data_IF_931447440583
#
_entry.id   IF_931447440583
#
_cell.length_a   1.000
_cell.length_b   1.000
_cell.length_c   1.000
_cell.angle_alpha   90.00
_cell.angle_beta   90.00
_cell.angle_gamma   90.00
#
_symmetry.space_group_name_H-M   'P 1'
#
loop_
_entity.id
_entity.type
_entity.pdbx_description
1 polymer ?
#
# COMPACT_ATOMS: atom_id res chain seq x y z
N UNK A 1 -24.86 -44.26 -5.29
CA UNK A 1 -23.35 -43.39 -5.63
C UNK A 1 -24.07 -42.58 -7.24
N UNK A 2 -24.31 -42.92 -8.51
CA UNK A 2 -24.47 -41.93 -9.36
C UNK A 2 -25.35 -41.22 -9.04
N UNK A 3 -26.33 -40.94 -8.13
CA UNK A 3 -27.15 -39.57 -7.70
C UNK A 3 -26.65 -38.59 -7.16
N UNK A 4 -25.66 -39.04 -6.00
CA UNK A 4 -25.00 -38.27 -5.69
C UNK A 4 -23.88 -37.53 -5.53
N UNK A 5 -23.35 -37.98 -7.14
CA UNK A 5 -22.65 -37.66 -8.10
C UNK A 5 -23.36 -35.99 -8.71
N UNK A 6 -24.62 -36.92 -9.49
CA UNK A 6 -25.44 -35.97 -10.04
C UNK A 6 -25.61 -34.74 -9.42
N UNK A 7 -26.14 -35.21 -8.13
CA UNK A 7 -26.52 -33.74 -7.10
C UNK A 7 -25.54 -32.92 -6.89
N UNK A 8 -23.96 -33.30 -6.48
CA UNK A 8 -22.79 -32.77 -6.16
C UNK A 8 -22.71 -31.53 -7.48
N UNK A 9 -22.66 -32.24 -8.88
CA UNK A 9 -22.69 -31.55 -9.83
C UNK A 9 -23.53 -29.95 -10.17
N UNK A 10 -24.61 -30.54 -9.51
CA UNK A 10 -25.85 -29.26 -9.97
C UNK A 10 -25.79 -28.68 -9.28
N UNK A 11 -25.55 -28.50 -7.13
CA UNK A 11 -24.90 -27.78 -6.52
C UNK A 11 -23.25 -26.95 -7.28
N UNK A 12 -22.69 -27.43 -7.23
CA UNK A 12 -21.27 -26.70 -7.72
C UNK A 12 -21.80 -25.64 -9.46
N UNK A 13 -22.84 -26.27 -10.03
CA UNK A 13 -23.76 -25.52 -11.21
C UNK A 13 -23.98 -24.29 -10.83
N UNK A 14 -24.60 -24.53 -9.54
CA UNK A 14 -25.28 -24.02 -8.90
C UNK A 14 -24.85 -22.62 -7.49
N UNK A 15 -23.78 -22.90 -7.55
CA UNK A 15 -22.89 -22.56 -6.76
C UNK A 15 -22.23 -21.69 -8.00
N UNK A 16 -22.95 -20.75 -8.71
CA UNK A 16 -22.93 -19.42 -9.57
C UNK A 16 -21.48 -18.63 -8.88
N UNK A 17 -20.87 -18.64 -10.16
CA UNK A 17 -19.24 -17.96 -9.80
C UNK A 17 -20.14 -16.67 -9.43
N UNK A 18 -20.29 -15.64 -8.78
CA UNK A 18 -20.58 -14.44 -8.50
C UNK A 18 -19.62 -13.23 -8.88
N UNK A 19 -19.36 -13.21 -10.33
CA UNK A 19 -18.63 -12.63 -11.18
C UNK A 19 -18.69 -11.09 -10.52
N UNK A 20 -17.99 -10.45 -10.24
CA UNK A 20 -17.72 -9.07 -9.87
C UNK A 20 -18.51 -8.16 -11.09
N UNK A 21 -19.14 -7.55 -10.32
CA UNK A 21 -20.17 -6.84 -11.36
C UNK A 21 -19.33 -5.24 -11.54
N UNK A 22 -17.93 -5.34 -12.45
CA UNK A 22 -17.28 -4.47 -12.74
C UNK A 22 -18.20 -3.31 -13.75
N UNK A 23 -17.70 -2.02 -13.36
CA UNK A 23 -18.06 -0.92 -14.53
C UNK A 23 -16.40 -0.30 -14.54
N UNK A 24 -16.56 0.22 -15.61
CA UNK A 24 -15.03 0.86 -16.55
C UNK A 24 -15.20 2.39 -15.43
N UNK A 25 -14.01 2.43 -15.25
CA UNK A 25 -14.20 4.14 -13.98
C UNK A 25 -13.44 4.87 -15.25
N UNK A 26 -13.76 6.19 -14.66
CA UNK A 26 -13.46 6.84 -15.40
C UNK A 26 -11.89 7.23 -15.62
N UNK A 27 -11.26 7.72 -16.94
CA UNK A 27 -10.24 7.18 -17.52
C UNK A 27 -9.33 8.15 -17.18
N UNK A 28 -8.27 7.51 -16.56
CA UNK A 28 -6.95 7.72 -16.53
C UNK A 28 -5.94 6.98 -17.25
N UNK A 29 -4.67 8.05 -17.81
CA UNK A 29 -4.44 7.20 -18.97
C UNK A 29 -2.69 6.98 -18.02
N UNK A 30 -2.38 5.91 -18.76
CA UNK A 30 -1.48 5.07 -18.17
C UNK A 30 -1.44 5.04 -16.68
N UNK A 31 -2.28 4.02 -16.02
CA UNK A 31 -1.94 4.10 -14.60
C UNK A 31 -1.44 3.55 -14.31
N UNK A 32 -0.26 3.63 -13.09
CA UNK A 32 0.34 2.48 -12.35
C UNK A 32 0.61 2.27 -10.92
N UNK A 33 -0.50 3.02 -9.89
CA UNK A 33 -0.47 2.65 -9.14
C UNK A 33 -2.18 3.41 -8.37
N UNK A 34 -2.44 2.64 -7.91
CA UNK A 34 -4.23 3.58 -7.45
C UNK A 34 -4.21 2.89 -6.00
N UNK A 35 -4.85 4.28 -5.26
CA UNK A 35 -5.62 3.60 -3.55
C UNK A 35 -7.00 4.29 -3.35
N UNK A 36 -7.46 3.56 -2.84
CA UNK A 36 -8.57 4.65 -1.74
C UNK A 36 -9.18 4.00 -0.72
N UNK A 37 -9.37 5.31 0.27
CA UNK A 37 -9.69 5.32 1.38
C UNK A 37 -10.17 6.88 1.92
N UNK A 38 -11.11 6.57 3.14
CA UNK A 38 -11.87 7.82 3.51
C UNK A 38 -13.09 8.02 2.63
N UNK A 39 -13.52 7.11 1.45
CA UNK A 39 -14.37 7.81 0.07
C UNK A 39 -13.71 8.78 -0.78
N UNK A 40 -12.17 8.50 -0.52
CA UNK A 40 -11.38 9.35 -1.72
C UNK A 40 -10.81 8.42 -2.03
N UNK A 41 -10.24 8.93 -4.17
CA UNK A 41 -9.21 7.75 -4.55
C UNK A 41 -8.18 8.76 -5.25
N UNK A 42 -7.13 8.25 -4.92
CA UNK A 42 -5.71 8.59 -5.44
C UNK A 42 -5.33 7.57 -6.52
N UNK A 43 -4.25 8.33 -7.43
CA UNK A 43 -3.37 7.52 -8.82
C UNK A 43 -2.39 7.80 -8.77
N UNK A 44 -1.15 7.24 -8.98
CA UNK A 44 -0.18 7.85 -10.11
C UNK A 44 -0.20 7.14 -11.44
N UNK A 45 0.20 8.04 -12.30
CA UNK A 45 0.23 7.77 -13.50
C UNK A 45 1.56 7.30 -13.63
N UNK A 46 1.97 6.80 -15.27
CA UNK A 46 3.46 6.49 -15.86
C UNK A 46 4.17 8.10 -15.43
N UNK A 47 3.88 9.03 -15.96
CA UNK A 47 4.74 10.01 -16.04
C UNK A 47 5.02 10.44 -14.46
N UNK A 48 4.95 9.37 -13.62
CA UNK A 48 4.51 10.15 -12.03
C UNK A 48 4.02 11.33 -11.41
N UNK A 49 2.92 11.63 -11.95
CA UNK A 49 1.74 12.55 -11.51
C UNK A 49 0.85 11.94 -10.91
N UNK A 50 1.01 13.05 -9.76
CA UNK A 50 -0.39 12.09 -8.28
C UNK A 50 -1.72 13.03 -9.26
N UNK A 51 -2.75 11.95 -8.62
CA UNK A 51 -4.14 12.30 -8.70
C UNK A 51 -5.00 12.31 -8.20
N UNK A 52 -6.17 12.73 -7.91
CA UNK A 52 -6.88 12.58 -6.73
C UNK A 52 -8.70 12.64 -7.82
N UNK A 53 -9.56 11.42 -7.68
CA UNK A 53 -11.05 11.10 -8.91
C UNK A 53 -11.77 12.57 -7.67
N UNK A 54 -12.43 13.15 -8.24
CA UNK A 54 -13.76 13.79 -7.76
C UNK A 54 -14.78 13.74 -9.02
N UNK A 55 -16.31 13.15 -8.76
CA UNK A 55 -16.91 12.93 -9.43
C UNK A 55 -16.51 12.04 -11.07
N UNK A 56 -16.53 12.50 -12.68
CA UNK A 56 -16.39 11.58 -13.36
C UNK A 56 -14.76 12.02 -13.86
N UNK A 57 -14.29 12.49 -12.63
CA UNK A 57 -12.61 13.66 -13.04
C UNK A 57 -11.51 13.30 -12.60
N UNK A 58 -10.37 13.13 -13.55
CA UNK A 58 -9.07 12.83 -12.75
C UNK A 58 -8.34 14.65 -12.28
N UNK A 59 -7.92 15.08 -11.52
CA UNK A 59 -6.99 16.52 -10.75
C UNK A 59 -6.13 16.14 -10.36
N UNK A 60 -4.91 16.72 -10.90
CA UNK A 60 -3.71 16.74 -10.24
C UNK A 60 -3.75 16.64 -9.19
N UNK A 61 -2.86 16.04 -8.26
CA UNK A 61 -2.66 16.03 -7.00
C UNK A 61 -0.87 16.81 -6.67
N UNK A 62 -1.00 18.13 -5.99
CA UNK A 62 0.32 18.48 -5.93
C UNK A 62 1.48 18.60 -7.31
N UNK A 63 2.43 19.56 -6.40
CA UNK A 63 3.66 19.62 -7.47
C UNK A 63 4.54 18.26 -7.58
N UNK A 64 4.92 17.31 -6.49
CA UNK A 64 5.86 16.79 -6.44
C UNK A 64 5.24 15.32 -7.17
N UNK A 65 6.80 14.85 -7.94
CA UNK A 65 6.77 13.63 -9.05
C UNK A 65 7.09 12.53 -7.77
N UNK A 66 5.85 11.43 -7.65
CA UNK A 66 5.54 10.40 -6.94
C UNK A 66 5.65 9.06 -7.42
N UNK A 67 6.22 8.10 -7.24
CA UNK A 67 6.10 6.88 -7.74
C UNK A 67 5.01 6.13 -7.16
N UNK A 68 4.60 6.62 -5.86
CA UNK A 68 3.79 5.98 -4.84
C UNK A 68 2.60 6.86 -4.35
N UNK A 69 1.36 6.62 -3.85
CA UNK A 69 0.31 7.65 -3.25
C UNK A 69 -0.44 6.75 -2.66
N UNK A 70 -0.57 7.09 -1.32
CA UNK A 70 -2.18 6.69 -0.83
C UNK A 70 -2.99 7.43 0.41
N UNK A 71 -4.09 7.05 0.56
CA UNK A 71 -5.16 7.98 0.99
C UNK A 71 -5.75 7.17 2.15
N UNK A 72 -6.59 7.78 3.23
CA UNK A 72 -6.67 7.33 4.21
C UNK A 72 -6.95 7.99 5.48
N UNK A 73 -7.59 7.54 6.86
CA UNK A 73 -7.56 8.26 8.07
C UNK A 73 -6.31 9.42 8.43
N UNK A 74 -5.17 9.04 7.77
CA UNK A 74 -3.68 9.95 8.05
C UNK A 74 -3.45 10.90 6.92
N UNK A 75 -4.82 11.24 6.19
CA UNK A 75 -4.52 11.68 4.89
C UNK A 75 -4.09 11.45 4.05
N UNK A 76 -3.49 12.59 3.00
CA UNK A 76 -2.53 11.71 1.64
C UNK A 76 -0.64 12.05 1.68
N UNK A 77 -0.56 10.74 1.70
CA UNK A 77 1.09 10.60 1.84
C UNK A 77 1.46 10.10 0.32
N UNK A 78 2.76 10.33 -0.04
CA UNK A 78 3.23 9.47 -0.83
C UNK A 78 4.79 9.35 -0.67
N UNK A 79 5.44 8.86 -1.86
CA UNK A 79 7.28 8.75 -1.95
C UNK A 79 7.38 8.94 -3.58
N UNK A 80 8.61 9.96 -3.52
CA UNK A 80 9.54 10.23 -4.52
C UNK A 80 10.28 8.73 -5.17
N UNK A 81 11.31 9.11 -6.79
CA UNK A 81 11.85 8.07 -6.81
C UNK A 81 13.11 7.78 -5.70
N UNK A 82 13.34 8.80 -4.92
CA UNK A 82 14.23 8.76 -4.49
C UNK A 82 13.93 8.32 -2.93
N UNK A 83 12.68 7.80 -2.80
CA UNK A 83 12.26 7.12 -1.24
C UNK A 83 11.95 8.67 -0.76
N UNK A 84 12.28 9.13 -0.73
CA UNK A 84 11.56 10.69 -0.20
C UNK A 84 10.25 10.87 0.39
N UNK A 85 9.66 10.49 1.82
CA UNK A 85 8.62 10.61 2.26
C UNK A 85 8.30 11.80 2.42
N UNK A 86 6.51 11.79 1.26
CA UNK A 86 5.74 13.32 1.58
C UNK A 86 4.21 13.10 2.05
N UNK A 87 3.87 13.99 3.16
CA UNK A 87 2.42 14.30 3.08
C UNK A 87 1.57 15.41 2.62
N UNK A 88 1.10 15.20 1.78
CA UNK A 88 -0.41 16.24 1.53
C UNK A 88 -0.48 17.09 2.14
N UNK A 89 -0.43 18.85 2.34
CA UNK A 89 -0.72 19.93 2.87
C UNK A 89 -0.88 20.79 2.20
N UNK A 90 -1.81 21.78 2.57
CA UNK A 90 -2.30 22.92 2.15
C UNK A 90 -2.29 23.02 0.51
N UNK A 91 -2.81 22.07 -0.19
CA UNK A 91 -2.36 22.59 -1.85
C UNK A 91 -0.88 21.44 -1.96
N UNK A 92 -0.06 21.15 -1.66
CA UNK A 92 0.97 20.32 -2.68
C UNK A 92 1.54 19.71 -0.68
N UNK A 93 2.22 18.92 -1.67
CA UNK A 93 3.69 17.18 -1.13
C UNK A 93 4.64 18.39 -0.25
N UNK A 94 4.30 18.33 0.96
CA UNK A 94 5.84 18.38 2.28
C UNK A 94 6.21 17.87 2.22
N UNK A 95 7.52 17.89 2.63
CA UNK A 95 8.93 17.21 2.41
C UNK A 95 8.43 16.19 4.18
N UNK A 96 8.37 14.78 4.13
CA UNK A 96 8.22 14.23 5.73
C UNK A 96 9.40 13.64 5.85
N UNK A 97 10.19 14.30 6.16
CA UNK A 97 11.66 13.79 6.90
C UNK A 97 11.57 12.68 8.04
N UNK A 98 12.62 11.95 7.53
CA UNK A 98 12.94 11.19 9.28
C UNK A 98 13.69 9.55 8.72
N UNK A 99 12.98 9.18 7.44
CA UNK A 99 13.03 8.13 6.98
C UNK A 99 13.25 7.70 5.69
N UNK A 100 13.67 7.23 4.88
CA UNK A 100 13.25 6.94 3.37
C UNK A 100 12.45 5.42 3.47
N UNK A 101 11.86 5.67 2.85
CA UNK A 101 10.76 4.56 2.24
C UNK A 101 9.99 4.47 0.45
N UNK A 102 10.23 3.04 0.15
CA UNK A 102 10.08 2.58 -0.89
C UNK A 102 8.55 2.70 -1.43
N UNK A 103 7.86 2.65 -0.32
CA UNK A 103 6.35 2.60 -0.06
C UNK A 103 5.47 3.11 0.89
N UNK A 104 4.58 3.65 0.75
CA UNK A 104 3.84 4.32 2.24
C UNK A 104 2.18 4.10 1.88
N UNK A 105 1.54 3.57 3.09
CA UNK A 105 0.27 3.19 3.33
C UNK A 105 -0.37 4.65 4.56
N UNK A 106 -1.01 4.47 3.85
CA UNK A 106 -2.20 5.59 5.06
C UNK A 106 -4.34 5.43 5.30
N UNK A 107 -3.76 4.11 5.48
CA UNK A 107 -5.50 3.55 5.33
C UNK A 107 -5.28 2.76 6.93
N UNK A 108 -4.45 3.12 7.98
CA UNK A 108 -4.51 2.96 9.13
C UNK A 108 -5.43 4.23 10.08
N UNK A 109 -5.86 3.85 11.17
CA UNK A 109 -6.57 4.79 12.26
C UNK A 109 -5.89 5.56 12.84
N UNK A 110 -5.50 6.47 11.55
CA UNK A 110 -4.26 7.84 11.76
C UNK A 110 -3.39 7.48 11.75
N UNK A 111 -2.55 6.09 11.74
CA UNK A 111 -0.87 6.04 11.52
C UNK A 111 -0.85 5.76 9.95
N UNK A 112 0.54 5.92 9.64
CA UNK A 112 0.90 5.68 8.46
C UNK A 112 2.06 4.48 8.26
N UNK A 113 1.91 3.79 7.58
CA UNK A 113 3.14 2.85 7.36
C UNK A 113 3.84 2.76 6.31
N UNK A 114 5.07 2.18 6.15
CA UNK A 114 5.88 1.74 4.70
C UNK A 114 6.80 0.76 5.14
N UNK A 115 7.45 0.53 4.23
CA UNK A 115 8.80 -0.20 4.22
C UNK A 115 10.14 0.57 3.51
N UNK A 116 10.99 0.20 4.01
CA UNK A 116 12.16 0.35 3.75
C UNK A 116 13.15 0.19 2.09
N UNK A 117 13.71 1.30 1.47
CA UNK A 117 14.61 0.61 0.38
C UNK A 117 15.60 -0.81 0.33
N UNK A 118 15.38 -1.51 0.15
CA UNK A 118 16.52 -3.04 0.05
C UNK A 118 16.87 -3.66 1.53
N UNK A 119 16.29 -2.99 2.44
CA UNK A 119 16.00 -3.75 3.79
C UNK A 119 14.42 -4.64 3.78
N UNK A 120 13.63 -3.59 3.39
CA UNK A 120 12.33 -3.92 3.31
C UNK A 120 11.41 -4.51 4.72
N UNK A 121 12.48 -3.60 5.77
CA UNK A 121 12.01 -3.33 6.42
C UNK A 121 10.69 -2.54 7.00
N UNK A 122 9.42 -3.08 7.90
CA UNK A 122 8.12 -2.32 7.94
C UNK A 122 8.40 -1.15 9.03
N UNK A 123 7.99 -0.15 8.57
CA UNK A 123 7.94 1.14 10.08
C UNK A 123 7.03 1.13 9.98
N UNK A 124 6.59 2.22 10.97
CA UNK A 124 4.96 2.72 11.47
C UNK A 124 5.70 4.22 12.08
N UNK A 125 4.47 5.31 11.70
CA UNK A 125 4.44 6.28 11.97
C UNK A 125 2.65 6.40 13.15
N UNK A 126 3.03 7.12 14.01
CA UNK A 126 1.67 7.28 15.00
C UNK A 126 1.09 8.45 14.14
N UNK A 127 -0.16 7.86 15.11
CA UNK A 127 -1.15 9.45 14.30
C UNK A 127 -1.13 10.37 15.32
N UNK A 128 -0.53 10.42 16.33
CA UNK A 128 0.12 11.75 16.82
C UNK A 128 1.21 13.09 16.20
N UNK A 129 1.51 11.90 15.25
CA UNK A 129 2.86 12.51 14.46
C UNK A 129 2.46 12.51 13.13
N UNK A 130 1.36 12.04 12.64
CA UNK A 130 0.96 12.21 11.75
C UNK A 130 0.00 13.40 11.42
N UNK A 131 -1.05 13.97 12.27
CA UNK A 131 -1.64 14.81 12.53
C UNK A 131 -1.05 16.35 12.72
N UNK A 132 0.09 16.11 13.40
CA UNK A 132 0.89 17.16 14.15
C UNK A 132 2.37 17.48 12.56
N UNK A 133 2.09 16.64 12.03
CA UNK A 133 3.50 17.38 10.80
C UNK A 133 2.39 18.43 10.09
N UNK A 134 3.47 19.38 9.89
CA UNK A 134 3.29 20.83 9.38
C UNK A 134 4.35 21.17 8.51
N UNK A 135 5.23 19.55 7.87
CA UNK A 135 6.28 20.08 6.48
C UNK A 135 7.21 20.96 7.36
N UNK A 136 7.65 20.92 8.87
CA UNK A 136 8.80 21.55 9.29
C UNK A 136 9.78 20.22 9.81
N UNK A 137 9.07 19.41 10.72
CA UNK A 137 9.92 18.84 11.65
C UNK A 137 9.97 17.47 10.91
N UNK A 138 11.32 16.73 11.89
CA UNK A 138 11.49 15.83 11.44
C UNK A 138 10.23 14.34 12.32
N UNK A 139 10.16 13.65 11.50
CA UNK A 139 9.39 12.48 12.02
C UNK A 139 9.83 11.28 12.23
N UNK A 140 9.13 10.61 13.43
CA UNK A 140 10.13 9.84 14.04
C UNK A 140 9.22 8.37 14.00
N UNK A 141 9.68 7.70 12.94
CA UNK A 141 9.77 6.27 12.87
C UNK A 141 9.55 5.38 13.52
N UNK A 142 9.01 4.08 13.89
CA UNK A 142 9.35 2.89 14.93
C UNK A 142 9.26 1.61 13.97
N UNK A 143 9.82 0.72 13.88
CA UNK A 143 10.30 -0.60 13.49
C UNK A 143 9.18 -1.35 14.03
N UNK A 144 8.42 -2.47 13.33
CA UNK A 144 7.52 -3.31 13.48
C UNK A 144 8.44 -4.81 12.86
N UNK A 145 10.07 -4.40 13.06
CA UNK A 145 11.00 -5.69 12.89
C UNK A 145 9.92 -7.24 12.25
N UNK A 146 9.47 -6.62 11.16
CA UNK A 146 9.05 -7.35 9.93
C UNK A 146 9.71 -6.82 8.72
N UNK A 147 9.64 -7.69 7.62
CA UNK A 147 10.32 -8.19 6.30
C UNK A 147 9.11 -8.20 5.06
N UNK A 148 8.57 -6.97 4.28
CA UNK A 148 7.96 -7.57 3.44
C UNK A 148 7.75 -5.79 2.02
N UNK A 149 7.63 -6.60 1.31
CA UNK A 149 7.72 -5.92 -0.52
C UNK A 149 6.68 -5.20 -0.33
N UNK A 150 5.55 -5.09 0.31
CA UNK A 150 4.66 -4.21 0.41
C UNK A 150 3.49 -4.43 1.75
N UNK A 151 3.69 -3.12 2.95
CA UNK A 151 2.69 -3.13 3.86
C UNK A 151 1.75 -2.20 3.61
N UNK A 152 0.13 -2.56 4.02
CA UNK A 152 -1.01 -1.99 4.30
C UNK A 152 -1.48 -1.82 5.38
N UNK A 153 -2.45 -0.85 5.94
CA UNK A 153 -2.80 -0.75 7.06
C UNK A 153 -4.65 -0.58 7.01
N UNK A 154 -5.56 -1.15 7.80
CA UNK A 154 -6.84 -0.91 8.03
C UNK A 154 -6.86 0.00 9.52
N UNK A 155 -8.28 0.48 9.63
CA UNK A 155 -8.57 1.31 11.01
C UNK A 155 -9.41 -0.03 11.65
N UNK A 156 -9.68 -1.54 11.15
CA UNK A 156 -9.64 -2.50 12.15
C UNK A 156 -9.11 -3.61 11.76
N UNK A 157 -8.28 -3.70 12.69
CA UNK A 157 -7.55 -4.72 13.88
C UNK A 157 -6.63 -6.16 12.31
N UNK A 158 -6.42 -5.42 10.65
CA UNK A 158 -5.55 -6.04 9.60
C UNK A 158 -4.48 -4.60 9.74
N UNK A 159 -3.59 -5.86 9.86
CA UNK A 159 -2.22 -5.41 8.88
C UNK A 159 -2.19 -6.30 8.05
N UNK A 160 -2.19 -5.77 6.22
CA UNK A 160 -2.39 -7.01 5.51
C UNK A 160 -0.58 -6.67 4.61
N UNK A 161 0.14 -7.33 4.09
CA UNK A 161 1.11 -7.26 3.91
C UNK A 161 2.04 -8.57 3.34
N UNK A 162 2.74 -8.18 1.73
CA UNK A 162 3.06 -9.51 1.38
C UNK A 162 4.43 -9.94 1.95
N UNK A 163 4.40 -10.70 2.79
CA UNK A 163 5.84 -11.57 3.39
C UNK A 163 7.14 -11.63 2.20
N UNK A 164 8.46 -11.52 2.93
CA UNK A 164 9.43 -11.87 2.03
C UNK A 164 9.45 -13.23 2.62
N UNK A 165 8.73 -14.08 0.98
CA UNK A 165 9.61 -15.55 1.81
C UNK A 165 10.89 -15.65 0.81
N UNK A 166 11.79 -15.95 0.84
CA UNK A 166 13.62 -15.99 0.56
C UNK A 166 12.85 -17.44 -0.09
N UNK A 167 12.76 -17.42 -1.50
CA UNK A 167 12.90 -18.85 -2.34
C UNK A 167 14.75 -18.50 -2.70
N UNK A 168 14.91 -19.65 -2.21
CA UNK A 168 16.67 -19.68 -2.48
C UNK A 168 17.58 -19.51 -1.66
N UNK A 169 17.84 -20.28 -1.06
CA UNK A 169 18.92 -20.25 -0.05
C UNK A 169 19.14 -21.72 -0.37
N UNK A 170 20.70 -22.52 -0.80
CA UNK A 170 20.61 -23.80 -0.42
C UNK A 170 20.64 -23.93 0.99
N UNK A 171 19.81 -25.31 1.62
CA UNK A 171 20.35 -25.82 2.80
C UNK A 171 21.45 -25.87 3.13
N UNK A 172 22.42 -25.78 3.73
CA UNK A 172 23.99 -26.30 4.32
C UNK A 172 23.30 -27.09 5.07
N UNK A 173 23.68 -28.40 4.71
CA UNK A 173 22.88 -29.74 5.36
C UNK A 173 24.24 -30.02 6.14
N UNK A 174 23.77 -29.56 7.94
CA UNK A 174 25.29 -29.80 8.51
C UNK A 174 25.20 -31.64 8.77
N UNK A 175 25.89 -31.85 8.08
CA UNK A 175 26.26 -33.90 8.59
C UNK A 175 27.54 -33.47 9.01
N UNK A 176 27.61 -33.82 10.06
CA UNK A 176 28.40 -34.49 11.00
C UNK A 176 28.54 -35.97 10.02
N UNK A 177 29.82 -36.45 9.79
CA UNK A 177 30.04 -38.00 9.82
C UNK A 177 31.15 -37.68 10.69
N UNK A 178 31.64 -37.70 11.55
CA UNK A 178 32.85 -39.01 12.18
C UNK A 178 33.19 -40.03 11.11
N UNK A 179 34.59 -39.57 10.77
CA UNK A 179 35.84 -40.49 10.85
C UNK A 179 37.04 -39.70 10.97
#
# INVERSE_FOLDING_TARGET
MKAVAAFLLVLCYLAGSHAWNCKEAPRLYYPKQIDAGQGQVVAIDKYKRAYYLSGSSWYRLGSVSLKHVSVGPAGIWGTDNSNKVYKYIGGDFKLAKGLSLEQVDAGGDGQVVGITPSTHTVYCLRDIDTWGHKGVDTLSWYSLSKKMKYYACGPKYGMLGDRLEFEGLPHKDNHTKQL
#
